data_IF_702276468767
#
_entry.id   IF_702276468767
#
_cell.length_a   1.000
_cell.length_b   1.000
_cell.length_c   1.000
_cell.angle_alpha   90.00
_cell.angle_beta   90.00
_cell.angle_gamma   90.00
#
_symmetry.space_group_name_H-M   'P 1'
#
loop_
_entity.id
_entity.type
_entity.pdbx_description
1 polymer ?
#
# COMPACT_ATOMS: atom_id res chain seq x y z
N UNK A 1 -27.76 -4.42 9.59
CA UNK A 1 -26.04 -3.74 10.23
C UNK A 1 -25.71 -3.91 9.05
N UNK A 2 -25.44 -2.67 8.14
CA UNK A 2 -24.24 -2.51 6.99
C UNK A 2 -23.68 -1.60 7.96
N UNK A 3 -22.35 -1.91 8.20
CA UNK A 3 -21.38 -0.74 8.43
C UNK A 3 -20.66 -0.50 7.02
N UNK A 4 -20.97 1.11 6.72
CA UNK A 4 -20.55 1.27 6.32
C UNK A 4 -18.97 1.77 6.19
N UNK A 5 -17.89 1.24 5.80
CA UNK A 5 -16.45 1.45 6.10
C UNK A 5 -16.57 3.00 5.83
N UNK A 6 -15.97 3.98 6.92
CA UNK A 6 -16.04 5.20 6.87
C UNK A 6 -14.60 5.17 6.41
N UNK A 7 -14.22 5.65 5.67
CA UNK A 7 -13.02 6.50 4.17
C UNK A 7 -11.98 6.56 5.29
N UNK A 8 -12.21 6.89 6.87
CA UNK A 8 -11.28 6.95 7.67
C UNK A 8 -11.21 5.59 8.07
N UNK A 9 -11.14 4.70 7.92
CA UNK A 9 -10.51 3.28 8.73
C UNK A 9 -9.28 3.20 7.74
N UNK A 10 -8.98 3.88 6.05
CA UNK A 10 -7.79 2.90 5.64
C UNK A 10 -6.74 3.45 5.31
N UNK A 11 -6.76 4.96 5.99
CA UNK A 11 -5.47 5.73 6.11
C UNK A 11 -4.33 4.92 7.05
N UNK A 12 -2.98 5.11 6.24
CA UNK A 12 -2.16 4.52 7.53
C UNK A 12 -0.91 4.04 6.30
N UNK A 13 -0.22 3.64 6.62
CA UNK A 13 0.80 2.95 5.72
C UNK A 13 1.13 1.70 6.47
N UNK A 14 0.83 0.50 5.11
CA UNK A 14 0.76 -0.79 5.20
C UNK A 14 1.76 -1.18 4.73
N UNK A 15 2.70 -3.07 5.35
CA UNK A 15 3.49 -3.23 4.84
C UNK A 15 3.53 -4.28 4.03
N UNK A 16 4.10 -4.13 2.85
CA UNK A 16 3.91 -5.57 1.76
C UNK A 16 5.12 -6.66 2.40
N UNK A 17 4.60 -7.24 3.29
CA UNK A 17 4.97 -9.02 3.89
C UNK A 17 5.25 -9.96 3.26
N UNK A 18 4.45 -10.17 1.74
CA UNK A 18 4.66 -11.26 1.02
C UNK A 18 3.51 -10.91 -0.54
N UNK A 19 4.45 -11.90 -1.50
CA UNK A 19 3.67 -11.11 -3.26
C UNK A 19 3.94 -12.81 -4.05
N UNK A 20 2.95 -13.05 -4.53
CA UNK A 20 2.90 -14.24 -4.79
C UNK A 20 4.09 -14.17 -6.48
N UNK A 21 4.48 -13.28 -7.06
CA UNK A 21 5.00 -13.06 -8.48
C UNK A 21 6.52 -12.95 -7.96
N UNK A 22 7.04 -12.11 -7.05
CA UNK A 22 8.35 -11.65 -6.59
C UNK A 22 8.55 -11.80 -5.16
N UNK A 23 9.62 -12.41 -5.07
CA UNK A 23 10.21 -13.08 -3.65
C UNK A 23 10.35 -11.24 -2.54
N UNK A 24 10.58 -11.74 -1.21
CA UNK A 24 10.19 -10.45 -0.73
C UNK A 24 11.78 -9.88 -0.56
N UNK A 25 13.13 -10.00 -0.92
CA UNK A 25 14.08 -9.27 -1.32
C UNK A 25 13.87 -8.47 -2.73
N UNK A 26 13.43 -8.81 -3.69
CA UNK A 26 12.99 -8.33 -4.71
C UNK A 26 11.32 -6.79 -4.35
N UNK A 27 11.14 -7.37 -3.59
CA UNK A 27 10.08 -6.15 -2.86
C UNK A 27 10.71 -5.23 -2.27
N UNK A 28 11.93 -5.93 -1.51
CA UNK A 28 12.10 -4.56 -0.78
C UNK A 28 13.33 -3.81 -0.89
N UNK A 29 13.91 -4.19 -2.14
CA UNK A 29 15.14 -3.97 -2.91
C UNK A 29 15.65 -2.46 -3.29
N UNK A 30 14.78 -1.37 -2.82
CA UNK A 30 15.20 0.25 -2.77
C UNK A 30 14.90 0.49 -0.92
N UNK A 31 13.64 -0.20 -0.12
CA UNK A 31 13.16 0.05 0.63
C UNK A 31 11.66 -0.89 1.11
N UNK A 32 11.41 -1.17 2.14
CA UNK A 32 10.67 -2.17 2.64
C UNK A 32 9.16 -1.87 1.80
N UNK A 33 8.91 -2.56 0.86
CA UNK A 33 7.71 -2.50 0.42
C UNK A 33 6.50 -2.27 0.62
N UNK A 34 5.46 -1.54 0.59
CA UNK A 34 4.55 -0.64 1.17
C UNK A 34 3.41 0.07 0.39
N UNK A 35 2.12 0.30 0.63
CA UNK A 35 1.18 0.80 0.78
C UNK A 35 0.87 2.01 1.67
N UNK A 36 0.92 3.68 0.77
CA UNK A 36 0.26 4.48 2.06
C UNK A 36 -1.06 5.18 1.91
N UNK A 37 -2.06 5.50 2.87
CA UNK A 37 -3.10 5.92 1.76
C UNK A 37 -3.29 7.24 2.94
N UNK A 38 -3.74 8.06 2.35
CA UNK A 38 -3.88 9.50 3.16
C UNK A 38 -5.59 9.78 3.26
N UNK A 39 -6.16 10.77 4.42
CA UNK A 39 -7.24 11.05 4.99
C UNK A 39 -7.78 11.67 3.93
N UNK A 40 -7.53 11.85 2.82
CA UNK A 40 -8.29 12.45 1.19
C UNK A 40 -8.55 10.90 0.68
N UNK A 41 -8.22 10.00 0.94
CA UNK A 41 -8.27 8.58 0.22
C UNK A 41 -7.19 8.87 -0.86
N UNK A 42 -6.39 9.56 -1.07
CA UNK A 42 -5.20 9.58 -2.43
C UNK A 42 -3.91 8.79 -1.60
N UNK A 43 -3.39 7.51 -2.60
CA UNK A 43 -2.24 6.40 -1.86
C UNK A 43 -1.17 6.70 -2.69
N UNK A 44 -0.58 6.28 -2.46
CA UNK A 44 0.67 5.47 -3.00
C UNK A 44 1.82 4.06 -2.72
N UNK A 45 2.16 3.38 -3.55
CA UNK A 45 2.67 2.24 -3.15
C UNK A 45 4.21 2.25 -3.81
N UNK A 46 5.29 1.28 -2.81
CA UNK A 46 6.29 1.13 -3.92
C UNK A 46 6.69 -0.09 -3.29
N UNK A 47 7.14 -1.06 -4.40
CA UNK A 47 7.89 -2.22 -4.09
C UNK A 47 9.25 -2.53 -5.41
N UNK A 48 10.05 -3.14 -4.78
CA UNK A 48 11.48 -3.10 -5.88
C UNK A 48 11.87 -1.53 -6.58
N UNK A 49 11.45 -1.63 -8.15
CA UNK A 49 11.44 -0.60 -8.67
C UNK A 49 10.12 -0.16 -8.87
N UNK A 50 9.34 -0.71 -8.62
CA UNK A 50 7.81 0.12 -8.94
C UNK A 50 7.46 1.02 -8.21
N UNK A 51 7.10 2.22 -8.77
CA UNK A 51 6.10 3.09 -7.33
C UNK A 51 5.42 3.47 -8.45
N UNK A 52 3.88 3.79 -7.86
CA UNK A 52 2.77 4.67 -8.54
C UNK A 52 1.43 5.11 -7.51
N UNK A 53 1.21 5.87 -8.00
CA UNK A 53 -0.25 6.36 -7.28
C UNK A 53 -1.98 6.14 -7.57
N UNK A 54 -2.42 5.89 -6.68
CA UNK A 54 -3.97 5.27 -6.13
C UNK A 54 -4.47 6.84 -6.36
N UNK A 55 -5.79 6.99 -6.59
CA UNK A 55 -6.69 7.74 -6.92
C UNK A 55 -7.80 7.35 -6.69
N UNK A 56 -8.24 7.66 -5.39
CA UNK A 56 -9.93 6.96 -5.30
C UNK A 56 -10.78 8.04 -4.95
#
# INVERSE_FOLDING_TARGET
MSQSMTKKSLSGHWRIVWMALWDQEYVDLIEPGYIKIDEEGQGEFQFGVVRGFLAM
#
